data_IF_933743777285
#
_entry.id   IF_933743777285
#
_cell.length_a   1.000
_cell.length_b   1.000
_cell.length_c   1.000
_cell.angle_alpha   90.00
_cell.angle_beta   90.00
_cell.angle_gamma   90.00
#
_symmetry.space_group_name_H-M   'P 1'
#
loop_
_entity.id
_entity.type
_entity.pdbx_description
1 polymer ?
#
# COMPACT_ATOMS: atom_id res chain seq x y z
N UNK A 1 14.31 -18.49 -11.13
CA UNK A 1 13.05 -17.41 -10.37
C UNK A 1 14.06 -16.22 -9.68
N UNK A 2 13.64 -14.92 -9.96
CA UNK A 2 14.28 -13.74 -9.74
C UNK A 2 14.47 -12.96 -8.57
N UNK A 3 12.98 -13.20 -7.75
CA UNK A 3 13.40 -13.14 -6.34
C UNK A 3 13.57 -14.37 -5.39
N UNK A 4 13.83 -15.10 -5.87
CA UNK A 4 14.26 -16.18 -4.48
C UNK A 4 12.80 -17.17 -4.70
N UNK A 5 12.05 -17.87 -3.49
CA UNK A 5 11.20 -18.71 -2.99
C UNK A 5 9.86 -18.29 -3.43
N UNK A 6 9.63 -16.72 -2.95
CA UNK A 6 8.58 -16.35 -3.17
C UNK A 6 8.62 -15.33 -4.70
N UNK A 7 8.98 -15.75 -5.75
CA UNK A 7 9.31 -14.94 -7.11
C UNK A 7 8.11 -14.66 -7.61
N UNK A 8 7.52 -15.48 -7.47
CA UNK A 8 5.67 -15.00 -8.03
C UNK A 8 4.79 -14.17 -7.39
N UNK A 9 5.03 -14.45 -6.33
CA UNK A 9 4.25 -13.40 -5.25
C UNK A 9 4.72 -12.10 -5.10
N UNK A 10 5.85 -11.50 -5.50
CA UNK A 10 6.89 -10.48 -5.82
C UNK A 10 6.45 -9.72 -7.02
N UNK A 11 6.22 -10.51 -8.17
CA UNK A 11 5.77 -10.63 -9.87
C UNK A 11 4.37 -10.06 -9.50
N UNK A 12 3.55 -10.72 -9.02
CA UNK A 12 1.98 -10.42 -8.87
C UNK A 12 2.21 -8.53 -8.76
N UNK A 13 3.02 -8.53 -7.28
CA UNK A 13 2.75 -6.67 -7.02
C UNK A 13 3.60 -5.64 -8.16
N UNK A 14 4.65 -6.48 -8.97
CA UNK A 14 5.23 -5.90 -9.97
C UNK A 14 4.44 -5.38 -11.26
N UNK A 15 3.79 -6.70 -11.55
CA UNK A 15 2.73 -6.63 -12.55
C UNK A 15 1.30 -6.10 -11.98
N UNK A 16 0.82 -5.84 -11.20
CA UNK A 16 -0.47 -5.16 -10.22
C UNK A 16 -0.18 -3.61 -10.58
N UNK A 17 1.34 -3.05 -10.93
CA UNK A 17 1.66 -1.27 -11.16
C UNK A 17 1.89 -1.58 -12.74
N UNK A 18 1.79 -2.51 -13.30
CA UNK A 18 2.01 -2.51 -15.02
C UNK A 18 1.22 -2.79 -15.55
N UNK A 19 -0.28 -3.13 -15.44
CA UNK A 19 -1.43 -3.95 -16.17
C UNK A 19 -2.38 -2.93 -15.57
N UNK A 20 -2.47 -2.34 -13.95
CA UNK A 20 -3.93 -1.79 -13.57
C UNK A 20 -4.22 -0.38 -13.75
N UNK A 21 -5.39 0.20 -13.27
CA UNK A 21 -5.43 1.37 -13.00
C UNK A 21 -5.67 1.45 -11.63
N UNK A 22 -4.74 2.70 -10.62
CA UNK A 22 -5.56 2.68 -9.14
C UNK A 22 -7.07 3.08 -8.68
N UNK A 23 -7.27 2.89 -8.01
CA UNK A 23 -8.98 3.02 -8.37
C UNK A 23 -10.00 2.14 -8.86
N UNK A 24 -9.37 1.31 -9.53
CA UNK A 24 -10.50 0.29 -10.53
C UNK A 24 -10.64 -0.36 -9.69
N UNK A 25 -11.76 -0.35 -8.81
CA UNK A 25 -12.68 -1.28 -8.11
C UNK A 25 -13.03 -2.88 -8.79
N UNK A 26 -12.61 -4.04 -8.60
CA UNK A 26 -12.18 -5.12 -8.87
C UNK A 26 -13.04 -6.23 -7.91
N UNK A 27 -13.28 -6.10 -6.61
CA UNK A 27 -13.73 -6.82 -6.14
C UNK A 27 -14.15 -5.79 -4.52
N UNK A 28 -14.91 -6.93 -3.62
CA UNK A 28 -15.56 -6.15 -2.19
C UNK A 28 -14.69 -6.03 -1.30
N UNK A 29 -14.60 -5.13 -0.33
CA UNK A 29 -13.38 -4.91 0.76
C UNK A 29 -14.01 -5.77 1.94
N UNK A 30 -13.00 -6.28 2.71
CA UNK A 30 -12.99 -6.87 4.08
C UNK A 30 -13.71 -5.51 4.95
N UNK A 31 -15.11 -6.71 5.50
CA UNK A 31 -15.41 -6.00 6.57
C UNK A 31 -14.71 -5.29 7.81
N UNK A 32 -13.53 -5.52 8.15
CA UNK A 32 -12.49 -4.90 8.85
C UNK A 32 -11.51 -3.97 8.44
N UNK A 33 -11.79 -2.97 7.47
CA UNK A 33 -11.65 -1.77 7.04
C UNK A 33 -12.62 -0.63 7.74
N UNK A 34 -12.62 0.85 7.33
CA UNK A 34 -13.10 1.92 7.40
C UNK A 34 -12.78 2.58 6.33
N UNK A 35 -14.28 2.70 5.64
CA UNK A 35 -14.40 3.39 4.16
C UNK A 35 -14.52 4.77 4.26
N UNK A 36 -13.59 5.62 3.59
CA UNK A 36 -13.63 7.10 3.71
C UNK A 36 -13.67 6.68 1.78
N UNK A 37 -14.64 8.30 1.71
CA UNK A 37 -15.47 8.69 -0.07
C UNK A 37 -14.58 9.98 -0.07
N UNK A 38 -14.07 10.90 0.54
CA UNK A 38 -13.68 12.29 0.75
C UNK A 38 -11.88 12.25 0.57
N UNK A 39 -11.66 12.67 -0.38
CA UNK A 39 -10.05 13.00 -0.59
C UNK A 39 -9.30 13.56 0.07
N UNK A 40 -10.27 14.68 0.71
CA UNK A 40 -9.29 15.61 1.46
C UNK A 40 -8.86 15.01 2.79
N UNK A 41 -10.04 14.67 3.20
CA UNK A 41 -10.22 13.92 4.81
C UNK A 41 -8.87 12.26 4.20
N UNK A 42 -9.19 11.58 3.42
CA UNK A 42 -7.97 10.61 3.33
C UNK A 42 -6.88 11.52 3.25
N UNK A 43 -6.46 12.48 2.84
CA UNK A 43 -4.99 13.08 3.05
C UNK A 43 -4.98 13.67 4.43
N UNK A 44 -6.00 14.63 4.90
CA UNK A 44 -5.76 15.05 6.45
C UNK A 44 -5.40 13.78 7.41
N UNK A 45 -6.08 12.36 7.42
CA UNK A 45 -6.07 11.27 8.06
C UNK A 45 -3.94 10.34 7.62
N UNK A 46 -3.53 10.38 6.29
CA UNK A 46 -2.27 10.01 6.17
C UNK A 46 -1.32 11.19 6.76
N UNK A 47 -1.72 12.37 6.55
CA UNK A 47 -0.57 13.39 6.71
C UNK A 47 -0.33 14.22 8.13
N UNK A 48 -1.56 14.21 8.84
CA UNK A 48 -1.64 14.62 10.05
C UNK A 48 -0.85 14.19 11.09
N UNK A 49 -0.20 14.91 12.46
CA UNK A 49 0.44 14.72 13.34
C UNK A 49 -0.10 14.78 14.42
N UNK A 50 -1.28 15.44 14.35
CA UNK A 50 -2.29 16.04 15.54
C UNK A 50 -3.10 14.86 16.09
N UNK A 51 -2.78 14.17 17.01
CA UNK A 51 -3.55 13.06 18.11
C UNK A 51 -4.63 13.46 18.46
N UNK A 52 -5.06 14.68 18.27
CA UNK A 52 -6.59 15.77 18.48
C UNK A 52 -7.27 15.02 17.26
N UNK A 53 -6.88 15.11 16.25
CA UNK A 53 -7.46 14.57 14.44
C UNK A 53 -7.82 13.09 14.71
N UNK A 54 -6.65 12.21 15.03
CA UNK A 54 -6.59 10.78 14.81
C UNK A 54 -6.05 9.96 16.22
N UNK A 55 -6.54 8.51 16.55
CA UNK A 55 -6.59 7.97 17.75
C UNK A 55 -5.05 7.47 17.14
N UNK A 56 -4.74 6.80 16.25
CA UNK A 56 -3.29 6.53 15.63
C UNK A 56 -2.13 6.99 14.75
N UNK A 57 -0.83 7.77 14.79
CA UNK A 57 -0.45 8.52 13.60
C UNK A 57 -0.23 7.21 12.61
N UNK A 58 -0.42 7.90 11.11
CA UNK A 58 -0.67 6.56 10.39
C UNK A 58 0.77 6.38 9.69
N UNK A 59 1.51 7.36 10.21
CA UNK A 59 3.13 6.62 10.08
C UNK A 59 3.60 6.10 11.03
N UNK A 60 3.52 6.25 12.36
CA UNK A 60 4.19 5.73 13.44
C UNK A 60 3.56 4.43 13.12
N UNK A 61 2.21 3.75 12.53
CA UNK A 61 1.84 2.34 12.18
C UNK A 61 2.89 1.75 11.13
N UNK A 62 2.63 2.22 9.74
CA UNK A 62 4.22 2.20 8.71
C UNK A 62 5.36 1.61 9.61
N UNK A 63 6.04 2.91 10.38
CA UNK A 63 7.15 2.68 10.42
C UNK A 63 7.75 1.73 11.58
N UNK A 64 6.26 1.17 12.00
CA UNK A 64 6.37 0.30 12.84
C UNK A 64 5.96 -1.31 12.44
N UNK A 65 5.34 -1.19 11.70
CA UNK A 65 5.47 -2.07 10.43
C UNK A 65 6.96 -2.74 9.48
N UNK A 66 7.45 -1.73 9.22
CA UNK A 66 8.35 -1.23 8.40
C UNK A 66 9.90 -1.74 8.61
N UNK A 67 9.98 -1.73 10.44
CA UNK A 67 10.60 -2.04 11.36
C UNK A 67 11.16 -3.59 11.16
N UNK A 68 9.98 -4.20 11.15
CA UNK A 68 10.37 -5.59 11.47
C UNK A 68 10.32 -6.42 9.81
N UNK A 69 9.97 -5.60 8.89
CA UNK A 69 10.37 -6.39 7.12
C UNK A 69 11.97 -6.06 7.24
N UNK A 70 11.71 -4.82 7.20
CA UNK A 70 13.51 -4.52 6.97
C UNK A 70 15.00 -5.32 7.83
N UNK A 71 14.60 -5.44 9.44
CA UNK A 71 14.86 -6.33 10.06
C UNK A 71 15.23 -7.69 9.54
N UNK A 72 13.96 -7.78 9.00
CA UNK A 72 14.36 -9.19 8.24
C UNK A 72 15.20 -9.29 6.68
N UNK A 73 14.91 -8.22 5.60
CA UNK A 73 15.88 -8.02 5.02
C UNK A 73 17.46 -7.58 4.85
N UNK A 74 17.80 -7.52 6.49
CA UNK A 74 18.78 -7.42 6.79
C UNK A 74 19.43 -8.77 6.98
N UNK A 75 18.80 -9.65 7.99
CA UNK A 75 19.16 -10.87 8.08
C UNK A 75 19.29 -11.81 7.01
N UNK A 76 18.21 -12.06 6.43
CA UNK A 76 18.01 -12.80 5.15
C UNK A 76 19.27 -12.32 4.18
N UNK A 77 20.24 -11.44 4.17
CA UNK A 77 21.11 -10.50 3.31
C UNK A 77 20.49 -10.43 1.65
N UNK A 78 18.64 -10.27 2.18
CA UNK A 78 17.80 -9.38 0.68
C UNK A 78 18.11 -7.83 0.26
N UNK A 79 19.23 -7.31 0.40
CA UNK A 79 19.58 -5.95 0.17
C UNK A 79 19.64 -5.54 -1.14
N UNK A 80 20.43 -6.38 -1.92
CA UNK A 80 20.25 -6.25 -3.57
C UNK A 80 19.36 -6.16 -3.95
N UNK A 81 18.15 -6.96 -3.86
CA UNK A 81 16.48 -7.54 -4.30
C UNK A 81 15.99 -6.21 -3.75
N UNK A 82 16.26 -5.70 -2.19
CA UNK A 82 15.38 -4.70 -1.88
C UNK A 82 15.65 -3.22 -3.07
N UNK A 83 17.08 -2.76 -3.10
CA UNK A 83 17.67 -1.84 -3.82
C UNK A 83 16.99 -1.94 -5.18
N UNK A 84 16.65 -3.25 -5.48
CA UNK A 84 16.06 -3.43 -7.21
C UNK A 84 14.83 -2.93 -7.10
N UNK A 85 14.09 -3.61 -6.22
CA UNK A 85 12.27 -3.39 -6.27
C UNK A 85 12.50 -1.94 -6.10
N UNK A 86 13.13 -1.34 -5.19
CA UNK A 86 13.39 0.38 -5.02
C UNK A 86 13.71 0.88 -5.95
N UNK A 87 14.56 0.53 -6.88
CA UNK A 87 14.58 0.98 -8.25
C UNK A 87 13.69 0.96 -9.12
N UNK A 88 12.86 -0.21 -9.16
CA UNK A 88 11.78 -0.37 -9.95
C UNK A 88 10.59 0.59 -9.58
N UNK A 89 10.40 0.25 -8.48
CA UNK A 89 8.65 1.09 -7.79
C UNK A 89 9.20 2.36 -8.38
N UNK A 90 10.45 3.01 -7.56
CA UNK A 90 10.25 4.53 -7.40
C UNK A 90 10.60 4.84 -8.98
N UNK A 91 10.59 4.32 -10.16
CA UNK A 91 10.70 5.04 -11.85
C UNK A 91 8.66 4.75 -12.42
N UNK A 92 8.61 5.91 -12.40
CA UNK A 92 6.94 5.96 -13.20
C UNK A 92 6.64 5.41 -14.41
N UNK A 93 8.01 5.18 -15.32
CA UNK A 93 8.05 4.35 -16.30
C UNK A 93 7.75 3.27 -15.95
N UNK A 94 7.81 2.63 -15.32
CA UNK A 94 7.21 0.76 -15.22
C UNK A 94 5.83 0.67 -14.85
N UNK A 95 5.11 1.87 -14.17
CA UNK A 95 3.80 1.67 -14.33
C UNK A 95 3.12 2.18 -15.75
N UNK A 96 2.09 1.40 -15.53
CA UNK A 96 0.87 1.75 -16.69
C UNK A 96 0.67 2.68 -17.08
N UNK A 97 0.41 3.34 -18.32
CA UNK A 97 0.33 5.16 -18.64
C UNK A 97 -0.59 5.50 -18.15
N UNK A 98 -1.79 4.39 -17.55
CA UNK A 98 -2.80 5.42 -16.95
C UNK A 98 -2.99 4.83 -15.52
N UNK A 99 -2.09 4.11 -14.77
CA UNK A 99 -2.10 3.66 -13.56
C UNK A 99 -2.42 4.89 -12.60
N UNK A 100 -2.25 6.04 -12.53
CA UNK A 100 -3.00 7.33 -11.64
C UNK A 100 -3.68 8.37 -12.84
N UNK A 101 -4.93 8.10 -12.04
CA UNK A 101 -5.43 9.40 -12.34
C UNK A 101 -5.52 10.41 -11.97
N UNK A 102 -5.38 11.42 -12.93
CA UNK A 102 -4.67 12.47 -12.44
C UNK A 102 -5.69 13.29 -11.28
N UNK A 103 -6.36 13.45 -10.63
CA UNK A 103 -7.26 13.87 -9.83
C UNK A 103 -6.33 13.35 -8.60
N UNK A 104 -5.73 12.43 -8.51
CA UNK A 104 -5.00 11.75 -7.05
C UNK A 104 -3.27 11.70 -7.11
N UNK A 105 -2.66 13.12 -8.18
CA UNK A 105 -1.20 12.92 -7.83
C UNK A 105 -0.71 13.28 -7.04
N UNK A 106 -1.48 14.05 -6.13
CA UNK A 106 -0.78 14.21 -4.74
C UNK A 106 -0.62 13.30 -3.67
N UNK A 107 -0.82 12.28 -3.63
CA UNK A 107 -0.53 10.52 -3.53
C UNK A 107 0.37 9.87 -4.23
N UNK A 108 0.97 10.25 -5.19
CA UNK A 108 1.69 9.59 -5.91
C UNK A 108 3.04 8.41 -5.10
N UNK A 109 3.50 9.54 -4.68
CA UNK A 109 4.87 8.59 -3.94
C UNK A 109 4.47 7.67 -2.36
N UNK A 110 3.09 8.34 -1.72
CA UNK A 110 3.10 7.46 -0.60
C UNK A 110 2.29 5.98 -1.47
N UNK A 111 1.81 5.81 -2.77
CA UNK A 111 1.64 5.19 -3.29
C UNK A 111 2.45 4.10 -3.95
N UNK A 112 3.37 5.16 -4.37
CA UNK A 112 4.82 4.18 -4.83
C UNK A 112 5.51 3.50 -3.02
N UNK A 113 5.40 4.12 -2.64
CA UNK A 113 5.99 3.70 -1.04
C UNK A 113 5.44 2.65 -0.84
N UNK A 114 3.85 2.75 -0.41
CA UNK A 114 2.90 1.67 0.14
C UNK A 114 3.29 0.15 -0.88
N UNK A 115 3.22 0.34 -2.05
CA UNK A 115 3.24 -0.67 -3.32
C UNK A 115 4.87 -1.55 -3.23
N UNK A 116 5.33 -0.99 -3.35
CA UNK A 116 7.15 -1.19 -2.85
C UNK A 116 7.28 -1.67 -1.78
N UNK A 117 6.42 -1.49 -0.46
CA UNK A 117 6.67 -2.11 0.73
C UNK A 117 5.83 -3.46 0.85
N UNK A 118 4.60 -3.53 -0.09
CA UNK A 118 4.31 -4.76 -0.45
C UNK A 118 4.72 -5.99 -0.98
N UNK A 119 5.61 -5.68 -1.82
CA UNK A 119 6.57 -6.13 -2.37
C UNK A 119 7.76 -6.58 -1.85
N UNK A 120 8.24 -6.16 -1.00
CA UNK A 120 9.19 -6.51 0.22
C UNK A 120 8.37 -7.13 1.11
N UNK A 121 7.54 -7.14 1.61
CA UNK A 121 6.91 -7.78 2.30
C UNK A 121 6.38 -9.72 2.02
N UNK A 122 6.30 -9.42 0.41
CA UNK A 122 6.25 -10.57 -0.06
C UNK A 122 7.73 -11.25 -0.43
N UNK A 123 8.33 -10.66 -0.57
CA UNK A 123 9.61 -11.08 -0.80
C UNK A 123 10.57 -12.02 0.62
N UNK A 124 10.04 -11.28 1.93
CA UNK A 124 10.16 -11.28 2.96
C UNK A 124 9.79 -12.50 3.54
N UNK A 125 8.42 -12.29 3.47
CA UNK A 125 6.76 -13.70 4.39
C UNK A 125 6.33 -13.88 3.43
N UNK A 126 6.97 -14.25 2.12
CA UNK A 126 5.51 -14.59 1.47
C UNK A 126 4.24 -13.77 1.56
N UNK A 127 2.71 -14.83 1.53
CA UNK A 127 1.39 -14.51 1.56
C UNK A 127 0.97 -14.51 3.05
N UNK A 128 1.56 -14.38 3.69
CA UNK A 128 1.06 -14.37 5.16
C UNK A 128 0.21 -13.02 5.57
N UNK A 129 -0.94 -13.13 6.14
CA UNK A 129 -1.98 -12.50 6.93
C UNK A 129 -1.60 -11.23 7.83
N UNK A 130 -0.81 -10.49 7.18
CA UNK A 130 -0.25 -9.35 7.98
C UNK A 130 -0.52 -7.83 7.00
N UNK A 131 0.11 -7.18 7.62
CA UNK A 131 -0.21 -5.93 7.34
C UNK A 131 0.05 -5.27 6.05
N UNK A 132 0.82 -5.77 5.49
CA UNK A 132 1.35 -5.45 4.19
C UNK A 132 0.29 -6.23 3.31
N UNK A 133 -0.12 -7.63 3.78
CA UNK A 133 -1.14 -8.37 2.42
C UNK A 133 -2.36 -7.22 3.03
N UNK A 134 -2.56 -6.77 3.71
CA UNK A 134 -4.10 -5.97 4.08
C UNK A 134 -3.77 -4.69 3.17
N UNK A 135 -2.89 -4.32 3.43
CA UNK A 135 -2.75 -2.76 2.01
C UNK A 135 -2.89 -3.29 1.19
N UNK A 136 -2.68 -4.35 0.61
CA UNK A 136 -1.84 -4.63 -0.58
C UNK A 136 -3.56 -5.16 -1.44
N UNK A 137 -4.34 -6.02 -0.69
CA UNK A 137 -5.65 -6.04 -0.65
C UNK A 137 -6.68 -5.00 -0.94
N UNK A 138 -5.91 -4.29 -0.32
CA UNK A 138 -7.16 -3.00 -0.42
C UNK A 138 -6.37 -2.15 -1.36
N UNK A 139 -5.68 -2.21 -2.13
CA UNK A 139 -4.97 -1.54 -3.77
C UNK A 139 -6.18 -2.70 -4.31
N UNK A 140 -5.44 -3.95 -4.78
CA UNK A 140 -6.61 -4.67 -5.17
C UNK A 140 -8.00 -4.60 -5.33
N UNK A 141 -8.22 -3.91 -4.87
CA UNK A 141 -9.92 -3.84 -4.41
C UNK A 141 -10.25 -2.38 -5.16
N UNK A 142 -8.96 -1.73 -5.02
CA UNK A 142 -9.36 -0.17 -5.87
C UNK A 142 -9.25 0.92 -4.32
N UNK A 143 -8.90 0.87 -3.43
CA UNK A 143 -8.94 1.76 -2.54
C UNK A 143 -7.45 2.23 -2.08
N UNK A 144 -7.38 3.38 -1.44
CA UNK A 144 -6.12 3.65 -0.83
C UNK A 144 -6.05 3.35 0.47
N UNK A 145 -4.99 2.63 1.00
CA UNK A 145 -5.16 2.78 2.61
C UNK A 145 -4.24 4.31 2.94
N UNK A 146 -4.74 5.08 4.14
CA UNK A 146 -4.74 6.11 4.37
C UNK A 146 -4.90 6.65 5.68
N UNK A 147 -5.20 5.75 6.65
CA UNK A 147 -5.13 5.93 8.14
C UNK A 147 -5.17 4.49 9.00
N UNK A 148 -5.41 4.70 10.09
CA UNK A 148 -5.52 3.76 11.07
C UNK A 148 -6.46 4.63 12.16
N UNK A 149 -7.90 3.62 12.62
CA UNK A 149 -8.96 3.71 13.51
C UNK A 149 -8.46 3.17 15.07
N UNK A 150 -8.45 3.81 15.64
CA UNK A 150 -8.84 2.98 17.12
C UNK A 150 -7.09 3.10 17.81
N UNK A 151 -6.33 2.01 18.59
CA UNK A 151 -5.46 2.24 19.13
C UNK A 151 -4.48 1.42 18.69
N UNK A 152 -3.37 1.44 17.94
CA UNK A 152 -2.39 0.26 17.52
C UNK A 152 -2.11 -0.66 18.65
N UNK A 153 -1.92 -1.85 18.17
CA UNK A 153 -2.54 -3.04 16.89
C UNK A 153 -3.60 -3.41 17.19
N UNK A 154 -4.98 -2.51 18.22
CA UNK A 154 -6.10 -3.29 18.13
C UNK A 154 -6.85 -2.93 17.08
N UNK A 155 -6.80 -1.62 16.51
CA UNK A 155 -7.70 -1.00 15.47
C UNK A 155 -7.42 -1.62 14.06
N UNK A 156 -8.22 -0.50 13.10
CA UNK A 156 -8.44 -1.20 11.63
C UNK A 156 -7.75 -0.28 10.75
N UNK A 157 -7.38 -0.36 9.51
CA UNK A 157 -7.06 0.47 8.54
C UNK A 157 -8.11 1.11 7.91
N UNK A 158 -8.02 2.54 8.03
CA UNK A 158 -8.83 3.56 6.83
C UNK A 158 -8.69 3.93 5.57
N UNK A 159 -9.27 3.15 4.71
CA UNK A 159 -8.86 3.51 3.21
C UNK A 159 -9.86 4.28 2.70
N UNK A 160 -9.44 5.17 1.72
CA UNK A 160 -10.28 6.16 0.64
C UNK A 160 -10.70 5.25 -0.56
N UNK A 161 -11.64 5.02 -0.90
CA UNK A 161 -12.75 4.15 -1.93
C UNK A 161 -13.53 5.82 -2.70
N UNK A 162 -12.56 6.07 -4.50
CA UNK A 162 -13.82 7.43 -4.35
C UNK A 162 -15.16 6.42 -5.16
N UNK A 163 -16.02 7.50 -4.38
CA UNK A 163 -17.18 6.47 -5.21
C UNK A 163 -16.96 6.61 -6.56
N UNK A 164 -17.39 6.18 -7.50
CA UNK A 164 -17.08 5.65 -9.00
C UNK A 164 -18.24 6.65 -9.33
N UNK A 165 -17.71 7.67 -9.91
CA UNK A 165 -19.01 8.59 -11.13
C UNK A 165 -19.44 6.98 -11.67
N UNK A 166 -20.84 7.38 -11.37
CA UNK A 166 -21.95 6.71 -12.08
C UNK A 166 -22.28 7.62 -13.63
N UNK A 167 -20.99 7.33 -13.98
CA UNK A 167 -20.91 7.92 -15.58
C UNK A 167 -22.03 7.44 -16.37
N UNK A 168 -23.38 8.27 -16.64
CA UNK A 168 -24.40 7.32 -17.41
C UNK A 168 -24.17 8.16 -18.74
#
# INVERSE_FOLDING_TARGET
>A
MKYGEYSSLVEEVINYIQTHRLFQTSKEFDSNITIIDDFEKAQETAWTQDLDIVDTLWEYVKSSEDSEIIGEVYEKNLRPLDRELKGLFDSSENYSENFFPSGYLDIFEEVQGDLYMCAINRLVNGKNDNFYEKMFRIYQSGGWPCGWEGKYPDGKIIAFVPLSDSEG
#
